data_IF_850178305201
#
_entry.id   IF_850178305201
#
_cell.length_a   1.000
_cell.length_b   1.000
_cell.length_c   1.000
_cell.angle_alpha   90.00
_cell.angle_beta   90.00
_cell.angle_gamma   90.00
#
_symmetry.space_group_name_H-M   'P 1'
#
loop_
_entity.id
_entity.type
_entity.pdbx_description
1 polymer ?
#
# COMPACT_ATOMS: atom_id res chain seq x y z
N UNK A 1 22.07 -13.09 -11.84
CA UNK A 1 21.28 -12.30 -12.09
C UNK A 1 20.00 -12.30 -11.39
N UNK A 2 20.30 -11.66 -9.71
CA UNK A 2 19.08 -11.79 -9.42
C UNK A 2 17.78 -11.32 -9.93
N UNK A 3 16.55 -11.60 -9.98
CA UNK A 3 15.55 -10.49 -10.67
C UNK A 3 14.79 -9.93 -9.76
N UNK A 4 15.20 -8.92 -9.34
CA UNK A 4 14.46 -8.12 -7.73
C UNK A 4 12.97 -8.20 -8.84
N UNK A 5 12.10 -8.63 -8.15
CA UNK A 5 10.68 -8.55 -8.73
C UNK A 5 10.58 -7.45 -7.79
N UNK A 6 10.48 -6.18 -8.79
CA UNK A 6 9.59 -4.42 -8.00
C UNK A 6 8.46 -4.91 -8.01
N UNK A 7 8.05 -5.11 -6.78
CA UNK A 7 6.59 -5.42 -6.63
C UNK A 7 6.36 -3.91 -6.56
N UNK A 8 5.06 -3.24 -7.42
CA UNK A 8 4.50 -1.91 -7.76
C UNK A 8 3.14 -1.16 -6.97
N UNK A 9 3.27 -1.12 -5.97
CA UNK A 9 2.13 -0.50 -5.28
C UNK A 9 1.40 0.74 -6.12
N UNK A 10 0.18 0.74 -6.26
CA UNK A 10 -0.55 1.91 -6.80
C UNK A 10 -0.61 3.28 -6.35
N UNK A 11 0.39 3.27 -5.83
CA UNK A 11 1.06 4.79 -4.83
C UNK A 11 0.55 5.58 -6.08
N UNK A 12 -0.16 6.56 -6.26
CA UNK A 12 -0.15 7.88 -7.26
C UNK A 12 0.75 9.07 -6.58
N UNK A 13 1.34 9.37 -6.19
CA UNK A 13 2.44 10.20 -5.67
C UNK A 13 1.58 11.33 -5.13
N UNK A 14 0.46 10.82 -4.27
CA UNK A 14 0.37 12.17 -3.60
C UNK A 14 0.91 12.29 -1.96
N UNK A 15 1.55 13.21 -1.94
CA UNK A 15 2.41 13.49 -0.63
C UNK A 15 1.43 13.83 0.15
N UNK A 16 0.09 13.92 0.22
CA UNK A 16 -0.62 14.16 1.38
C UNK A 16 -0.94 12.83 2.19
N UNK A 17 -1.08 11.35 1.18
CA UNK A 17 -1.20 10.25 1.12
C UNK A 17 0.28 9.41 2.06
N UNK A 18 1.59 9.87 1.26
CA UNK A 18 2.38 9.83 2.08
C UNK A 18 2.99 10.06 3.41
N UNK A 19 2.31 11.42 3.78
CA UNK A 19 2.89 11.76 4.84
C UNK A 19 1.45 11.51 6.23
N UNK A 20 0.59 11.00 5.42
CA UNK A 20 -0.55 10.09 6.58
C UNK A 20 -0.05 8.85 7.07
N UNK A 21 0.70 7.96 5.97
CA UNK A 21 1.10 6.77 6.15
C UNK A 21 2.25 6.85 6.51
N UNK A 22 3.06 7.61 6.69
CA UNK A 22 4.00 7.80 7.42
C UNK A 22 4.32 7.76 8.64
N UNK A 23 2.99 8.92 8.99
CA UNK A 23 2.71 9.22 10.50
C UNK A 23 2.46 7.78 11.15
N UNK A 24 1.74 6.98 10.85
CA UNK A 24 1.09 6.10 10.92
C UNK A 24 1.96 4.74 11.34
N UNK A 25 2.84 4.86 10.49
CA UNK A 25 4.50 3.86 10.73
C UNK A 25 5.13 4.42 11.62
N UNK A 26 5.67 5.52 11.48
CA UNK A 26 6.07 5.99 12.86
C UNK A 26 5.33 5.87 14.11
N UNK A 27 4.11 5.81 14.29
CA UNK A 27 3.18 5.72 15.34
C UNK A 27 3.52 4.03 15.94
N UNK A 28 3.49 3.29 14.77
CA UNK A 28 3.40 1.72 15.30
C UNK A 28 5.03 1.17 15.14
N UNK A 29 6.08 1.80 14.41
CA UNK A 29 7.70 0.64 14.32
C UNK A 29 8.69 1.94 15.01
N UNK A 30 7.89 3.25 15.03
CA UNK A 30 8.89 4.58 15.22
C UNK A 30 9.83 5.02 14.46
N UNK A 31 10.35 6.27 14.43
CA UNK A 31 10.67 7.18 13.37
C UNK A 31 11.76 6.65 12.53
N UNK A 32 12.50 5.75 12.83
CA UNK A 32 13.60 5.01 12.01
C UNK A 32 13.26 4.90 10.74
N UNK A 33 11.89 3.40 11.26
CA UNK A 33 11.02 2.75 10.30
C UNK A 33 10.23 3.42 9.19
N UNK A 34 9.88 5.14 9.55
CA UNK A 34 8.83 6.37 8.77
C UNK A 34 10.11 7.03 8.28
N UNK A 35 11.44 7.02 8.25
CA UNK A 35 12.12 7.82 7.03
C UNK A 35 12.90 6.59 5.69
N UNK A 36 12.54 5.71 6.04
CA UNK A 36 12.79 4.37 5.38
C UNK A 36 11.80 3.60 4.70
N UNK A 37 10.54 4.65 4.96
CA UNK A 37 9.42 3.89 4.00
C UNK A 37 9.58 4.68 2.50
N UNK A 38 9.58 3.55 1.58
CA UNK A 38 8.61 3.58 0.30
C UNK A 38 7.77 3.37 -0.34
N UNK A 39 7.21 4.64 -0.14
CA UNK A 39 5.40 4.60 -0.67
C UNK A 39 5.16 2.95 -1.48
N UNK A 40 5.89 3.13 -2.58
CA UNK A 40 5.60 2.26 -4.15
C UNK A 40 5.92 0.39 -3.49
N UNK A 41 6.93 0.67 -2.57
CA UNK A 41 7.06 -1.02 -2.19
C UNK A 41 6.87 -1.83 -1.29
N UNK A 42 6.72 -0.83 -0.14
CA UNK A 42 6.51 -1.33 1.33
C UNK A 42 4.91 -1.38 1.73
N UNK A 43 3.92 -1.01 0.91
CA UNK A 43 2.91 -0.37 1.52
C UNK A 43 1.87 -1.37 0.21
N UNK A 44 1.37 -1.97 0.54
CA UNK A 44 0.09 -2.82 -0.64
C UNK A 44 -1.05 -3.05 0.36
N UNK A 45 -1.99 -3.23 -0.82
CA UNK A 45 -3.36 -3.58 -0.33
C UNK A 45 -3.36 -5.00 -0.13
N UNK A 46 -4.46 -5.65 0.41
CA UNK A 46 -4.39 -7.42 0.64
C UNK A 46 -4.28 -8.28 -0.39
N UNK A 47 -4.66 -7.93 -1.21
CA UNK A 47 -4.81 -8.53 -2.56
C UNK A 47 -3.29 -7.99 -2.89
N UNK A 48 -3.25 -6.91 -3.13
CA UNK A 48 -1.69 -6.85 -3.49
C UNK A 48 -0.45 -7.84 -3.09
N UNK A 49 -0.95 -8.00 -1.52
CA UNK A 49 -0.01 -8.75 -1.38
C UNK A 49 0.21 -10.35 -1.22
N UNK A 50 -0.87 -10.29 -1.67
CA UNK A 50 -1.60 -12.35 -1.81
C UNK A 50 -1.21 -12.16 -2.96
N UNK A 51 -1.22 -11.27 -4.55
CA UNK A 51 -0.48 -12.26 -5.72
C UNK A 51 0.88 -12.19 -5.69
N UNK A 52 1.57 -11.78 -4.63
CA UNK A 52 3.44 -11.32 -4.77
C UNK A 52 3.75 -12.81 -3.69
N UNK A 53 2.96 -13.70 -3.68
CA UNK A 53 2.89 -14.74 -2.36
C UNK A 53 3.15 -14.40 -1.04
N UNK A 54 2.37 -13.11 -0.59
CA UNK A 54 2.45 -12.86 0.50
C UNK A 54 1.21 -12.75 1.50
N UNK A 55 1.28 -12.61 2.68
CA UNK A 55 -0.54 -13.10 3.56
C UNK A 55 0.13 -11.93 5.02
N UNK A 56 -1.08 -11.49 4.99
CA UNK A 56 -0.92 -10.29 5.98
C UNK A 56 -1.41 -11.42 7.28
N UNK A 57 -0.23 -10.98 8.46
CA UNK A 57 -0.21 -11.89 9.59
C UNK A 57 -1.71 -11.55 10.46
N UNK A 58 -2.44 -12.72 10.70
CA UNK A 58 -3.38 -12.52 11.63
C UNK A 58 -3.30 -11.70 12.45
N UNK A 59 -4.48 -11.11 13.25
CA UNK A 59 -4.52 -9.63 13.87
C UNK A 59 -4.19 -8.38 13.92
N UNK A 60 -3.52 -8.51 12.37
CA UNK A 60 -3.05 -6.92 11.95
C UNK A 60 -4.12 -5.66 11.87
N UNK A 61 -3.70 -4.56 12.08
CA UNK A 61 -4.58 -3.53 11.29
C UNK A 61 -3.90 -3.04 10.12
N UNK A 62 -4.90 -2.73 9.36
CA UNK A 62 -4.48 -1.90 8.04
C UNK A 62 -3.80 -0.74 8.40
N UNK A 63 -3.39 -0.26 7.74
CA UNK A 63 -3.28 1.63 7.71
C UNK A 63 -4.24 2.02 6.74
N UNK A 64 -4.84 3.08 6.83
CA UNK A 64 -5.94 3.64 6.32
C UNK A 64 -5.41 4.91 5.02
N UNK A 65 -5.01 4.94 3.92
CA UNK A 65 -4.74 5.57 3.64
C UNK A 65 -6.27 6.12 2.18
N UNK A 66 -6.23 7.77 2.17
CA UNK A 66 -7.26 8.24 1.39
C UNK A 66 -6.55 8.17 -0.50
N UNK A 67 -7.79 8.31 -1.41
CA UNK A 67 -7.08 8.53 -2.56
C UNK A 67 -8.53 8.96 -3.09
N UNK A 68 -8.18 9.98 -4.36
CA UNK A 68 -9.34 10.19 -5.32
C UNK A 68 -9.36 9.75 -6.13
N UNK A 69 -11.02 8.95 -6.23
CA UNK A 69 -11.15 8.33 -7.84
C UNK A 69 -11.86 9.44 -8.51
N UNK A 70 -11.19 8.95 -9.95
CA UNK A 70 -12.16 10.37 -10.93
C UNK A 70 -12.97 9.20 -11.27
N UNK A 71 -14.32 9.18 -11.58
CA UNK A 71 -15.10 8.66 -12.62
C UNK A 71 -15.09 9.41 -14.03
N UNK A 72 -14.92 8.09 -14.89
CA UNK A 72 -14.85 8.81 -16.18
C UNK A 72 -15.93 7.83 -17.54
N UNK A 73 -16.51 9.06 -17.87
CA UNK A 73 -17.72 8.77 -19.35
C UNK A 73 -17.13 7.83 -20.04
N UNK A 74 -17.74 7.44 -20.98
CA UNK A 74 -17.45 6.69 -22.28
C UNK A 74 -16.73 7.59 -22.93
N UNK A 75 -16.32 9.15 -23.01
CA UNK A 75 -15.98 9.69 -23.74
C UNK A 75 -14.47 10.17 -23.03
N UNK A 76 -14.43 9.57 -21.92
CA UNK A 76 -12.62 9.52 -21.16
C UNK A 76 -12.85 11.03 -20.22
N UNK A 77 -14.29 11.99 -20.56
CA UNK A 77 -14.09 12.84 -19.27
C UNK A 77 -14.49 12.78 -17.81
N UNK A 78 -14.05 13.38 -17.04
CA UNK A 78 -14.09 13.51 -15.78
C UNK A 78 -15.46 14.07 -15.47
N UNK A 79 -16.35 12.89 -14.79
CA UNK A 79 -17.88 13.45 -14.13
C UNK A 79 -17.97 13.38 -12.76
N UNK A 80 -17.03 12.68 -11.96
CA UNK A 80 -17.62 12.84 -10.41
C UNK A 80 -16.32 12.32 -9.86
N UNK A 81 -15.24 12.80 -8.98
CA UNK A 81 -14.59 12.93 -8.39
C UNK A 81 -15.16 12.56 -6.54
N UNK A 82 -14.62 11.35 -5.87
CA UNK A 82 -14.93 10.97 -5.11
C UNK A 82 -14.15 10.52 -3.88
N UNK A 83 -13.59 10.29 -2.70
CA UNK A 83 -12.49 10.18 -2.09
C UNK A 83 -13.07 9.10 -1.86
N UNK A 84 -12.05 7.82 -1.26
CA UNK A 84 -11.87 6.57 -1.40
C UNK A 84 -11.03 6.12 -0.63
N UNK A 85 -11.21 5.31 0.39
CA UNK A 85 -10.49 4.70 1.62
C UNK A 85 -9.73 3.46 1.42
N UNK A 86 -8.52 3.37 1.18
CA UNK A 86 -7.90 2.09 0.63
C UNK A 86 -7.50 1.91 1.81
N UNK A 87 -7.26 0.22 2.41
CA UNK A 87 -6.72 -0.08 3.42
C UNK A 87 -5.41 -0.82 3.06
N UNK A 88 -4.44 0.02 3.71
CA UNK A 88 -2.89 -0.62 3.09
C UNK A 88 -2.62 -1.94 4.32
N UNK A 89 -0.98 -2.21 4.11
CA UNK A 89 -0.49 -3.06 4.74
C UNK A 89 0.85 -3.08 4.52
N UNK A 90 1.70 -2.43 5.55
CA UNK A 90 3.34 -2.35 5.48
C UNK A 90 3.91 -3.92 5.32
N UNK A 91 4.93 -3.93 4.43
CA UNK A 91 5.87 -5.03 4.18
C UNK A 91 6.10 -5.84 6.03
N UNK A 92 6.30 -5.30 6.54
CA UNK A 92 6.84 -5.69 8.62
C UNK A 92 5.13 -6.49 8.86
N UNK A 93 3.87 -6.51 8.21
CA UNK A 93 2.63 -6.97 8.72
C UNK A 93 2.68 -8.20 7.95
N UNK A 94 3.06 -8.64 7.04
CA UNK A 94 3.18 -9.70 6.13
C UNK A 94 4.22 -11.02 6.27
N UNK A 95 3.70 -12.02 6.41
CA UNK A 95 4.89 -13.28 5.89
C UNK A 95 4.66 -13.54 4.55
N UNK A 96 6.04 -14.18 3.95
CA UNK A 96 5.98 -15.00 2.67
C UNK A 96 4.59 -16.16 2.95
N UNK A 97 4.01 -16.66 2.15
CA UNK A 97 3.21 -17.73 1.64
C UNK A 97 4.63 -19.06 1.22
N UNK A 98 4.93 -19.85 2.39
CA UNK A 98 5.52 -21.08 1.81
C UNK A 98 4.65 -21.41 1.07
N UNK A 99 5.60 -21.63 -0.54
CA UNK A 99 4.96 -22.61 -1.64
C UNK A 99 6.02 -23.99 -0.88
N UNK A 100 5.58 -24.91 -0.24
CA UNK A 100 5.96 -25.84 0.12
C UNK A 100 5.45 -26.66 -1.21
N UNK A 101 5.92 -27.19 -2.25
CA UNK A 101 6.16 -27.90 -2.94
C UNK A 101 6.86 -28.98 -2.90
#
# INVERSE_FOLDING_TARGET
MSVEVKIKSNYKNSAKTFEMVKQEISKRWGKSAAEEYDPFNDCMTYKGWLKNNYIVRPGEKSIKSMTMVEVKNEKGEVVRKYPKTVHLFHYLQVRALRTDI
#
